data_IF_613540709486
#
_entry.id   IF_613540709486
#
_cell.length_a   1.000
_cell.length_b   1.000
_cell.length_c   1.000
_cell.angle_alpha   90.00
_cell.angle_beta   90.00
_cell.angle_gamma   90.00
#
_symmetry.space_group_name_H-M   'P 1'
#
loop_
_entity.id
_entity.type
_entity.pdbx_description
1 polymer ?
#
# COMPACT_ATOMS: atom_id res chain seq x y z
N UNK A 1 -7.43 12.79 -6.40
CA UNK A 1 -5.76 12.01 -6.25
C UNK A 1 -5.60 11.71 -5.01
N UNK A 2 -5.70 12.24 -4.10
CA UNK A 2 -5.51 11.44 -2.66
C UNK A 2 -6.34 10.15 -2.65
N UNK A 3 -7.55 10.26 -3.32
CA UNK A 3 -8.80 8.65 -3.07
C UNK A 3 -7.80 7.50 -3.32
N UNK A 4 -7.12 6.97 -4.23
CA UNK A 4 -6.25 5.79 -4.13
C UNK A 4 -5.83 5.77 -3.28
N UNK A 5 -4.66 5.99 -2.73
CA UNK A 5 -3.82 6.24 -1.73
C UNK A 5 -4.43 5.70 -0.25
N UNK A 6 -5.85 6.62 0.28
CA UNK A 6 -6.42 6.63 1.27
C UNK A 6 -7.22 5.21 1.59
N UNK A 7 -7.62 5.15 0.52
CA UNK A 7 -8.60 3.59 0.13
C UNK A 7 -7.18 2.60 0.26
N UNK A 8 -6.10 2.63 -0.68
CA UNK A 8 -5.29 1.35 -0.24
C UNK A 8 -4.74 1.22 1.22
N UNK A 9 -4.42 2.39 1.87
CA UNK A 9 -4.07 2.44 3.45
C UNK A 9 -5.38 1.89 4.16
N UNK A 10 -6.61 2.37 3.61
CA UNK A 10 -7.96 1.62 4.61
C UNK A 10 -7.94 0.27 4.32
N UNK A 11 -7.83 -0.59 3.06
CA UNK A 11 -7.62 -1.82 2.82
C UNK A 11 -6.22 -2.45 3.42
N UNK A 12 -5.39 -2.11 3.69
CA UNK A 12 -4.39 -2.42 4.05
C UNK A 12 -4.62 -2.45 5.65
N UNK A 13 -5.06 -1.64 6.23
CA UNK A 13 -5.18 -1.45 8.05
C UNK A 13 -6.42 -2.82 8.11
N UNK A 14 -7.71 -2.90 7.06
CA UNK A 14 -8.61 -3.97 7.52
C UNK A 14 -7.64 -4.52 7.25
N UNK A 15 -6.49 -5.68 6.40
CA UNK A 15 -6.05 -6.85 6.91
C UNK A 15 -4.94 -6.71 7.53
N UNK A 16 -4.95 -5.96 8.77
CA UNK A 16 -3.81 -5.92 9.97
C UNK A 16 -2.48 -5.66 9.12
N UNK A 17 -2.61 -4.76 8.26
CA UNK A 17 -1.27 -3.85 8.00
C UNK A 17 -1.20 -2.83 9.29
N UNK A 18 -0.10 -2.18 9.30
CA UNK A 18 0.36 -0.85 10.10
C UNK A 18 0.75 -0.11 8.83
N UNK A 19 0.24 1.04 8.86
CA UNK A 19 0.45 1.74 7.86
C UNK A 19 0.77 2.98 8.82
N UNK A 20 2.07 3.66 8.26
CA UNK A 20 2.64 5.08 8.17
C UNK A 20 3.31 5.89 7.56
N UNK A 21 3.81 7.22 7.62
CA UNK A 21 4.44 8.15 6.91
C UNK A 21 5.54 8.82 7.75
N UNK A 22 6.65 8.71 7.30
CA UNK A 22 7.58 9.64 7.96
C UNK A 22 7.57 10.99 7.47
N UNK A 23 8.44 11.65 8.47
CA UNK A 23 8.48 13.18 7.76
C UNK A 23 9.05 13.82 5.94
N UNK A 24 9.83 12.30 5.93
CA UNK A 24 9.87 12.60 4.17
C UNK A 24 9.21 12.43 2.98
N UNK A 25 7.93 12.19 3.83
CA UNK A 25 6.63 11.81 2.65
C UNK A 25 6.70 10.17 2.59
N UNK A 26 7.68 9.57 3.29
CA UNK A 26 7.68 8.31 2.58
C UNK A 26 6.72 7.23 3.14
N UNK A 27 6.42 5.36 2.47
CA UNK A 27 5.41 5.32 3.09
C UNK A 27 5.97 4.23 3.69
N UNK A 28 5.00 3.68 5.29
CA UNK A 28 5.58 2.47 5.10
C UNK A 28 3.72 1.58 5.89
N UNK A 29 4.36 0.22 5.13
CA UNK A 29 3.44 -0.84 5.44
C UNK A 29 3.72 -2.26 5.79
N UNK A 30 3.06 -2.41 7.18
CA UNK A 30 3.95 -3.53 7.61
C UNK A 30 2.98 -4.58 7.93
N UNK A 31 3.27 -5.68 8.04
CA UNK A 31 2.10 -7.36 8.40
C UNK A 31 3.35 -8.01 8.95
N UNK A 32 3.60 -7.97 10.28
CA UNK A 32 4.38 -9.28 11.12
C UNK A 32 6.08 -8.91 10.81
N UNK A 33 6.76 -9.79 10.22
CA UNK A 33 8.11 -9.42 9.40
C UNK A 33 8.24 -9.07 8.75
N UNK A 34 6.76 -8.66 7.60
CA UNK A 34 7.46 -7.85 6.21
C UNK A 34 6.92 -6.43 6.34
N UNK A 35 7.87 -6.00 5.60
CA UNK A 35 7.79 -4.14 5.59
C UNK A 35 8.23 -4.12 4.16
N UNK A 36 6.73 -3.11 3.85
CA UNK A 36 6.98 -3.14 2.25
C UNK A 36 6.88 -0.92 2.22
N UNK A 37 8.24 -0.72 1.29
CA UNK A 37 7.99 1.06 1.48
C UNK A 37 8.35 1.61 0.24
N UNK A 38 7.50 2.76 0.53
CA UNK A 38 7.55 3.40 -1.08
C UNK A 38 8.12 4.89 -0.40
N UNK A 39 9.04 5.46 -1.12
CA UNK A 39 9.59 6.30 -0.92
C UNK A 39 8.55 7.84 -0.99
N UNK A 40 7.43 7.76 -1.96
CA UNK A 40 7.26 8.59 -2.11
C UNK A 40 5.32 7.91 -2.63
N UNK A 41 4.11 8.81 -2.28
CA UNK A 41 3.23 8.77 -3.02
C UNK A 41 3.59 8.39 -4.46
N UNK A 42 2.95 7.26 -5.09
CA UNK A 42 3.10 6.87 -6.50
C UNK A 42 2.26 7.99 -7.30
N UNK A 43 2.43 8.42 -8.28
CA UNK A 43 2.03 9.72 -9.39
C UNK A 43 1.90 8.89 -10.65
N UNK A 44 2.14 7.57 -10.93
CA UNK A 44 2.00 7.06 -12.21
C UNK A 44 1.43 5.96 -11.78
N UNK A 45 0.68 5.16 -13.11
CA UNK A 45 0.14 4.13 -12.96
C UNK A 45 1.13 2.63 -13.11
N UNK A 46 2.39 2.34 -13.23
CA UNK A 46 3.27 1.81 -12.94
C UNK A 46 4.04 1.86 -12.05
N UNK A 47 4.06 3.11 -11.01
CA UNK A 47 4.58 3.23 -9.74
C UNK A 47 3.51 2.87 -8.87
N UNK A 48 2.35 2.66 -9.08
CA UNK A 48 0.73 2.05 -8.74
C UNK A 48 0.96 0.76 -8.41
N UNK A 49 1.25 -0.11 -9.93
CA UNK A 49 1.13 -1.53 -9.95
C UNK A 49 2.42 -2.22 -9.19
N UNK A 50 3.62 -1.62 -9.17
CA UNK A 50 4.86 -2.20 -8.41
C UNK A 50 4.32 -1.98 -6.83
N UNK A 51 4.06 -0.65 -6.30
CA UNK A 51 3.63 -0.78 -5.03
C UNK A 51 2.51 -2.19 -4.52
N UNK A 52 1.09 -2.22 -5.42
CA UNK A 52 0.23 -2.95 -4.83
C UNK A 52 1.27 -3.97 -5.19
N UNK A 53 2.02 -4.50 -6.46
CA UNK A 53 2.06 -6.10 -6.45
C UNK A 53 3.39 -6.11 -5.05
N UNK A 54 3.97 -4.92 -4.80
CA UNK A 54 4.98 -5.66 -3.06
C UNK A 54 3.57 -5.71 -2.18
N UNK A 55 2.91 -4.81 -2.19
CA UNK A 55 1.72 -5.51 -0.90
C UNK A 55 1.57 -6.31 -1.19
N UNK A 56 0.55 -7.03 -2.37
CA UNK A 56 0.19 -8.27 -2.56
C UNK A 56 1.15 -9.17 -2.36
N UNK A 57 2.52 -9.20 -2.56
CA UNK A 57 3.79 -10.12 -2.14
C UNK A 57 3.88 -9.98 -0.14
N UNK A 58 3.57 -9.25 0.16
CA UNK A 58 2.80 -9.01 1.78
C UNK A 58 1.77 -9.57 1.99
N UNK A 59 1.51 -10.15 1.01
CA UNK A 59 -0.30 -10.74 1.73
C UNK A 59 -1.39 -9.68 1.89
N UNK A 60 -1.15 -8.67 0.99
CA UNK A 60 -2.62 -7.69 0.66
C UNK A 60 -3.19 -8.55 0.10
N UNK A 61 -4.21 -8.94 0.54
CA UNK A 61 -5.19 -9.51 -0.69
C UNK A 61 -6.07 -8.42 -1.01
N UNK A 62 -6.13 -7.93 -2.16
CA UNK A 62 -7.08 -6.82 -3.33
C UNK A 62 -8.04 -7.86 -3.39
N UNK A 63 -9.56 -7.62 -2.80
CA UNK A 63 -10.62 -8.44 -3.60
C UNK A 63 -10.14 -8.42 -4.87
N UNK A 64 -10.51 -9.33 -5.69
CA UNK A 64 -10.10 -9.43 -7.15
C UNK A 64 -11.62 -8.99 -7.38
N UNK A 65 -11.61 -7.51 -7.90
CA UNK A 65 -13.20 -7.35 -8.35
C UNK A 65 -13.65 -7.61 -9.41
N UNK A 66 -13.59 -9.09 -9.48
CA UNK A 66 -14.75 -9.57 -10.37
C UNK A 66 -16.19 -9.28 -10.06
N UNK A 67 -16.48 -8.79 -11.05
CA UNK A 67 -18.01 -8.40 -11.42
C UNK A 67 -18.07 -7.27 -12.51
#
# INVERSE_FOLDING_TARGET
>A
MADRMDQLIAAAVRQHFKVWQNERGVWFFRRGPITVTSARTPVDASEWITLIGALRGAGLDFPDSGE
#
